data_IF_887197600503
#
_entry.id   IF_887197600503
#
_cell.length_a   1.000
_cell.length_b   1.000
_cell.length_c   1.000
_cell.angle_alpha   90.00
_cell.angle_beta   90.00
_cell.angle_gamma   90.00
#
_symmetry.space_group_name_H-M   'P 1'
#
loop_
_entity.id
_entity.type
_entity.pdbx_description
1 polymer ?
#
# COMPACT_ATOMS: atom_id res chain seq x y z
N UNK A 1 -15.72 -24.07 12.32
CA UNK A 1 -15.59 -22.64 12.10
C UNK A 1 -14.41 -21.92 12.35
N UNK A 2 -14.06 -21.98 14.00
CA UNK A 2 -12.77 -21.34 13.67
C UNK A 2 -11.40 -22.15 13.47
N UNK A 3 -11.08 -23.79 13.57
CA UNK A 3 -9.95 -24.66 12.75
C UNK A 3 -9.73 -24.21 11.22
N UNK A 4 -11.37 -23.96 10.37
CA UNK A 4 -10.86 -23.84 9.37
C UNK A 4 -10.28 -23.01 8.59
N UNK A 5 -10.53 -21.71 9.33
CA UNK A 5 -9.74 -20.33 9.17
C UNK A 5 -8.59 -20.24 9.39
N UNK A 6 -8.15 -20.72 10.62
CA UNK A 6 -6.92 -20.99 11.22
C UNK A 6 -6.23 -21.26 9.95
N UNK A 7 -6.46 -22.69 9.55
CA UNK A 7 -5.54 -23.36 8.72
C UNK A 7 -5.84 -22.63 7.15
N UNK A 8 -6.35 -21.75 6.81
CA UNK A 8 -6.76 -20.95 5.66
C UNK A 8 -5.32 -20.07 5.90
N UNK A 9 -5.35 -19.06 6.91
CA UNK A 9 -4.53 -17.78 7.16
C UNK A 9 -2.93 -18.70 7.30
N UNK A 10 -2.72 -19.80 8.10
CA UNK A 10 -1.64 -20.90 7.76
C UNK A 10 -0.84 -20.97 6.99
N UNK A 11 -1.72 -21.09 5.66
CA UNK A 11 -1.88 -21.71 4.50
C UNK A 11 -1.04 -20.12 3.67
N UNK A 12 -2.04 -19.32 3.85
CA UNK A 12 -1.73 -17.96 2.94
C UNK A 12 -0.45 -17.28 3.35
N UNK A 13 -0.12 -17.39 4.86
CA UNK A 13 1.08 -17.20 5.67
C UNK A 13 2.48 -18.14 5.08
N UNK A 14 1.99 -18.85 4.87
CA UNK A 14 3.20 -19.78 4.31
C UNK A 14 3.67 -19.52 3.03
N UNK A 15 2.59 -19.42 2.22
CA UNK A 15 2.70 -19.02 0.71
C UNK A 15 3.73 -17.46 0.76
N UNK A 16 3.13 -16.67 1.27
CA UNK A 16 3.76 -15.09 1.27
C UNK A 16 5.44 -15.39 2.03
N UNK A 17 5.42 -15.99 3.10
CA UNK A 17 6.98 -16.38 3.67
C UNK A 17 7.64 -16.61 2.22
N UNK A 18 7.09 -17.60 1.79
CA UNK A 18 7.77 -18.02 0.35
C UNK A 18 7.99 -17.80 -0.51
N UNK A 19 7.37 -16.80 -0.75
CA UNK A 19 7.67 -15.67 -1.47
C UNK A 19 8.58 -14.75 -1.72
N UNK A 20 8.76 -14.32 0.12
CA UNK A 20 9.81 -13.01 0.70
C UNK A 20 11.09 -13.60 0.39
N UNK A 21 11.13 -15.25 0.66
CA UNK A 21 12.11 -15.96 0.72
C UNK A 21 12.72 -16.35 -0.72
N UNK A 22 11.79 -16.36 -1.55
CA UNK A 22 12.37 -16.34 -2.95
C UNK A 22 12.88 -14.93 -3.41
N UNK A 23 12.27 -13.77 -3.16
CA UNK A 23 13.02 -12.98 -2.84
C UNK A 23 14.17 -12.10 -2.71
N UNK A 24 14.52 -13.06 -1.75
CA UNK A 24 15.87 -12.84 -1.29
C UNK A 24 16.79 -13.42 -1.77
N UNK A 25 16.86 -14.92 -2.47
CA UNK A 25 17.12 -15.45 -3.09
C UNK A 25 17.11 -15.81 -4.37
N UNK A 26 16.58 -14.51 -5.12
CA UNK A 26 16.58 -14.54 -6.62
C UNK A 26 16.96 -13.20 -6.76
N UNK A 27 17.21 -12.18 -6.13
CA UNK A 27 17.62 -10.26 -6.32
C UNK A 27 18.13 -10.12 -5.75
N UNK A 28 19.47 -9.15 -5.79
CA UNK A 28 20.72 -8.51 -5.30
C UNK A 28 19.98 -7.20 -4.55
N UNK A 29 18.98 -6.15 -5.25
CA UNK A 29 18.30 -5.43 -3.93
C UNK A 29 17.55 -4.96 -3.92
N UNK A 30 16.66 -6.19 -3.59
CA UNK A 30 15.20 -5.75 -3.35
C UNK A 30 14.73 -4.73 -2.35
N UNK A 31 14.09 -4.21 -2.58
CA UNK A 31 13.27 -3.28 -1.30
C UNK A 31 11.89 -3.80 -0.88
N UNK A 32 11.12 -3.16 0.26
CA UNK A 32 9.86 -3.17 0.60
C UNK A 32 9.31 -2.20 0.70
N UNK A 33 8.30 -1.39 0.01
CA UNK A 33 7.58 -0.59 -0.39
C UNK A 33 6.61 -0.59 1.28
N UNK A 34 6.95 0.65 1.84
CA UNK A 34 6.12 0.42 3.15
C UNK A 34 5.59 2.04 3.73
N UNK A 35 4.21 1.71 3.03
CA UNK A 35 3.55 3.19 2.94
C UNK A 35 2.67 3.49 4.65
N UNK A 36 2.79 2.47 5.32
CA UNK A 36 2.09 3.07 6.90
C UNK A 36 0.43 2.67 6.77
N UNK A 37 0.39 1.71 5.72
CA UNK A 37 -1.03 1.27 5.44
C UNK A 37 -0.76 -0.48 6.16
N UNK A 38 -2.03 -0.94 6.37
CA UNK A 38 -2.37 -2.33 7.15
C UNK A 38 -1.27 -3.27 6.01
N UNK A 39 -1.90 -3.03 4.81
CA UNK A 39 -1.15 -4.55 4.53
C UNK A 39 0.39 -4.35 4.12
N UNK A 40 0.71 -2.73 3.45
CA UNK A 40 2.28 -3.04 4.02
C UNK A 40 3.00 -3.39 5.82
N UNK A 41 1.97 -3.14 6.53
CA UNK A 41 2.51 -3.62 8.13
C UNK A 41 2.43 -5.13 8.02
N UNK A 42 1.43 -6.31 7.52
CA UNK A 42 1.47 -7.13 7.32
C UNK A 42 2.72 -7.89 6.42
N UNK A 43 2.95 -7.19 4.86
CA UNK A 43 4.25 -7.78 4.56
C UNK A 43 5.62 -7.58 5.51
N UNK A 44 5.46 -6.35 6.30
CA UNK A 44 6.88 -6.75 6.84
C UNK A 44 6.79 -7.32 8.52
N UNK A 45 5.56 -7.86 8.52
CA UNK A 45 5.37 -8.93 9.74
C UNK A 45 5.97 -9.91 8.84
N UNK A 46 5.89 -10.27 8.25
CA UNK A 46 5.84 -11.30 7.54
C UNK A 46 7.06 -11.74 7.50
N UNK A 47 8.06 -11.00 6.88
CA UNK A 47 8.95 -10.61 6.48
C UNK A 47 9.69 -10.98 7.38
N UNK A 48 9.62 -10.40 8.66
CA UNK A 48 10.49 -10.25 10.06
C UNK A 48 10.31 -12.13 10.75
N UNK A 49 8.89 -12.64 9.96
CA UNK A 49 8.90 -13.94 10.29
C UNK A 49 9.87 -14.93 9.29
N UNK A 50 9.55 -14.72 7.91
CA UNK A 50 10.27 -15.20 6.68
C UNK A 50 12.09 -15.72 7.60
N UNK A 51 12.52 -14.39 7.75
CA UNK A 51 13.71 -14.13 8.48
C UNK A 51 14.47 -14.50 9.61
N UNK A 52 13.03 -15.01 10.48
CA UNK A 52 13.94 -15.23 11.80
C UNK A 52 14.47 -16.11 12.64
N UNK A 53 15.34 -16.25 12.88
CA UNK A 53 15.92 -15.31 13.95
C UNK A 53 16.87 -14.07 13.35
N UNK A 54 17.04 -14.19 11.70
CA UNK A 54 17.75 -13.11 11.24
C UNK A 54 16.80 -12.08 10.87
N UNK A 55 17.82 -11.00 10.71
CA UNK A 55 17.00 -9.60 10.29
C UNK A 55 16.73 -9.91 9.04
N UNK A 56 15.74 -9.02 8.95
CA UNK A 56 14.74 -8.67 7.20
C UNK A 56 16.43 -8.14 5.99
N UNK A 57 16.45 -8.61 5.18
CA UNK A 57 17.74 -8.40 4.40
C UNK A 57 17.30 -7.40 3.52
N UNK A 58 15.88 -7.19 3.12
CA UNK A 58 16.38 -5.38 2.28
C UNK A 58 14.94 -4.47 3.18
N UNK A 59 15.84 -3.21 2.80
CA UNK A 59 15.74 -1.97 3.60
C UNK A 59 13.91 -1.38 3.11
N UNK A 60 13.22 -0.83 4.57
CA UNK A 60 11.92 0.14 3.64
C UNK A 60 11.83 1.02 2.67
N UNK A 61 11.24 0.82 2.12
CA UNK A 61 11.50 2.24 0.80
C UNK A 61 9.88 2.83 1.11
N UNK A 62 9.75 4.09 1.56
CA UNK A 62 9.02 4.99 1.81
C UNK A 62 8.69 6.13 0.97
N UNK A 63 7.64 6.46 0.13
CA UNK A 63 7.31 7.77 -0.55
C UNK A 63 6.47 8.62 -0.10
N UNK A 64 7.14 9.84 0.20
CA UNK A 64 6.60 10.75 0.90
C UNK A 64 5.46 11.70 0.14
N UNK A 65 4.29 12.17 -0.19
CA UNK A 65 4.32 12.80 -0.66
C UNK A 65 4.28 14.58 0.29
N UNK A 66 4.46 14.48 1.16
CA UNK A 66 4.20 15.33 1.50
C UNK A 66 3.18 16.04 2.55
N UNK A 67 1.81 15.13 1.96
CA UNK A 67 1.00 15.14 2.69
C UNK A 67 -0.12 13.73 3.20
N UNK A 68 1.07 13.28 3.82
CA UNK A 68 0.42 11.82 4.87
C UNK A 68 0.24 12.32 6.22
N UNK A 69 -0.75 11.50 6.74
CA UNK A 69 -1.28 11.77 7.77
C UNK A 69 0.14 11.81 8.90
N UNK A 70 0.06 12.42 9.96
CA UNK A 70 1.52 12.49 11.14
C UNK A 70 1.08 11.23 11.41
N UNK A 71 0.05 10.64 11.88
CA UNK A 71 -0.22 9.26 12.38
C UNK A 71 0.57 7.81 12.18
N UNK A 72 0.65 8.39 10.11
CA UNK A 72 0.63 7.32 9.51
C UNK A 72 2.69 7.19 9.78
N UNK A 73 3.36 8.74 9.71
CA UNK A 73 4.26 8.87 9.57
C UNK A 73 4.89 8.37 10.98
N UNK A 74 4.34 8.92 11.75
CA UNK A 74 4.89 8.58 13.63
C UNK A 74 5.00 6.68 13.51
N UNK A 75 3.96 6.38 12.99
CA UNK A 75 3.75 4.66 13.00
C UNK A 75 4.86 3.91 12.03
N UNK A 76 5.48 5.05 11.26
CA UNK A 76 6.49 4.35 10.19
C UNK A 76 7.91 4.32 10.68
N UNK A 77 8.23 5.66 11.48
CA UNK A 77 9.29 5.44 12.19
C UNK A 77 9.94 4.98 13.12
N UNK A 78 8.95 4.79 13.99
CA UNK A 78 8.27 3.83 15.31
C UNK A 78 8.52 1.73 15.03
N UNK A 79 7.76 1.54 13.69
CA UNK A 79 8.18 0.61 13.30
C UNK A 79 9.43 0.04 12.32
N UNK A 80 10.14 0.87 12.11
CA UNK A 80 11.26 0.82 11.65
C UNK A 80 12.07 0.75 12.79
N UNK A 81 12.50 1.62 13.46
CA UNK A 81 13.09 1.56 15.18
C UNK A 81 12.97 0.58 15.42
N UNK A 82 11.92 0.05 15.93
CA UNK A 82 11.69 -0.98 16.72
C UNK A 82 11.78 -2.41 15.77
N UNK A 83 12.12 -2.50 14.44
CA UNK A 83 12.46 -3.76 14.19
C UNK A 83 13.84 -3.88 13.65
N UNK A 84 14.54 -2.28 14.15
CA UNK A 84 16.06 -2.31 13.68
C UNK A 84 16.25 -2.44 11.98
N UNK A 85 15.46 -1.63 11.07
CA UNK A 85 15.45 -2.08 9.72
C UNK A 85 15.86 -0.78 9.27
N UNK A 86 16.30 -1.05 7.82
CA UNK A 86 16.79 0.15 7.53
C UNK A 86 15.59 1.21 6.77
N UNK A 87 15.01 2.55 6.61
CA UNK A 87 14.12 3.17 6.31
C UNK A 87 15.08 4.10 5.32
N UNK A 88 14.34 4.27 4.11
CA UNK A 88 14.51 4.67 3.16
C UNK A 88 13.47 5.64 2.76
N UNK A 89 13.17 7.24 2.94
CA UNK A 89 12.93 7.82 2.51
C UNK A 89 13.03 8.54 1.34
N UNK A 90 11.95 8.70 0.24
CA UNK A 90 11.99 9.77 -0.81
C UNK A 90 10.93 10.42 -1.32
N UNK A 91 11.28 12.03 -1.35
CA UNK A 91 10.01 12.53 -1.14
C UNK A 91 9.70 13.21 -2.38
N UNK A 92 8.40 13.29 -2.81
CA UNK A 92 7.68 14.08 -3.57
C UNK A 92 8.14 15.53 -4.32
N UNK A 93 8.29 16.44 -3.22
CA UNK A 93 9.06 17.53 -3.21
C UNK A 93 10.25 17.52 -3.96
N UNK A 94 11.35 16.94 -3.73
CA UNK A 94 12.61 16.91 -4.17
C UNK A 94 12.55 16.25 -5.71
N UNK A 95 11.26 15.43 -6.14
CA UNK A 95 10.85 15.84 -7.80
C UNK A 95 10.32 16.60 -8.06
N UNK A 96 9.72 17.58 -7.43
CA UNK A 96 8.90 18.68 -7.35
C UNK A 96 10.04 19.32 -7.56
N UNK A 97 11.15 19.81 -7.03
CA UNK A 97 12.42 20.73 -6.99
C UNK A 97 13.12 20.51 -8.25
N UNK A 98 13.62 18.94 -8.36
CA UNK A 98 13.86 19.07 -9.64
C UNK A 98 13.78 19.17 -11.00
N UNK A 99 12.21 19.40 -10.89
CA UNK A 99 11.11 19.48 -12.12
C UNK A 99 10.69 18.47 -13.23
N UNK A 100 10.91 17.19 -12.13
CA UNK A 100 10.85 15.93 -12.75
C UNK A 100 8.90 15.51 -12.49
N UNK A 101 8.07 16.21 -12.06
CA UNK A 101 6.82 16.14 -12.03
C UNK A 101 6.60 18.02 -11.76
N UNK A 102 5.53 18.32 -11.75
CA UNK A 102 4.75 19.89 -11.72
C UNK A 102 3.44 19.27 -11.13
N UNK A 103 3.70 19.89 -9.76
CA UNK A 103 2.74 20.34 -8.96
C UNK A 103 1.55 20.81 -8.98
N UNK A 104 0.13 20.12 -9.16
CA UNK A 104 -1.36 20.52 -9.71
C UNK A 104 -1.75 21.92 -8.54
N UNK A 105 -2.23 22.77 -8.87
CA UNK A 105 -2.75 23.92 -8.05
C UNK A 105 -4.15 23.72 -7.90
N UNK A 106 -4.97 24.01 -6.66
CA UNK A 106 -6.31 24.38 -6.63
C UNK A 106 -6.99 23.05 -5.70
N UNK A 107 -8.44 23.38 -6.00
CA UNK A 107 -9.09 22.80 -4.68
C UNK A 107 -8.99 21.10 -4.54
N UNK A 108 -8.82 20.64 -6.00
CA UNK A 108 -8.83 19.05 -6.29
C UNK A 108 -7.36 18.53 -6.56
N UNK A 109 -6.28 19.37 -6.19
CA UNK A 109 -4.98 18.85 -6.32
C UNK A 109 -4.21 17.63 -5.49
N UNK A 110 -3.36 16.96 -5.84
CA UNK A 110 -3.12 15.88 -5.34
C UNK A 110 -1.63 15.29 -5.43
N UNK A 111 -1.14 15.10 -4.75
CA UNK A 111 0.20 14.46 -4.98
C UNK A 111 0.18 12.89 -5.27
N UNK A 112 -0.80 12.15 -4.81
CA UNK A 112 -0.67 11.23 -4.98
C UNK A 112 -0.41 10.05 -6.72
N UNK A 113 -0.53 11.11 -7.71
CA UNK A 113 -0.05 10.60 -9.13
C UNK A 113 1.43 10.78 -8.87
N UNK A 114 1.98 12.07 -8.35
CA UNK A 114 3.21 12.14 -8.49
C UNK A 114 4.27 11.01 -8.01
N UNK A 115 3.66 10.33 -6.55
CA UNK A 115 4.88 8.95 -6.13
C UNK A 115 5.29 8.19 -7.21
N UNK A 116 4.28 8.28 -8.51
CA UNK A 116 4.92 6.91 -9.55
C UNK A 116 6.53 7.31 -10.19
N UNK A 117 6.21 8.74 -10.31
CA UNK A 117 7.82 9.18 -11.06
C UNK A 117 9.04 9.34 -10.26
N UNK A 118 8.60 9.81 -8.63
CA UNK A 118 9.45 9.40 -7.49
C UNK A 118 9.84 8.18 -7.33
N UNK A 119 9.06 7.06 -6.94
CA UNK A 119 9.23 5.72 -6.87
C UNK A 119 10.59 5.31 -8.32
N UNK A 120 9.88 5.14 -9.40
CA UNK A 120 10.98 4.94 -10.57
C UNK A 120 12.40 5.26 -10.05
N UNK A 121 12.01 6.97 -9.93
CA UNK A 121 13.41 7.32 -9.69
C UNK A 121 14.13 6.64 -8.69
N UNK A 122 13.71 6.24 -7.23
CA UNK A 122 14.00 5.93 -6.43
C UNK A 122 14.64 4.36 -6.93
N UNK A 123 13.76 3.56 -7.30
CA UNK A 123 14.33 2.30 -7.89
C UNK A 123 15.62 2.67 -8.86
N UNK A 124 15.38 3.30 -9.60
CA UNK A 124 16.90 3.46 -10.98
C UNK A 124 18.18 3.92 -9.91
N UNK A 125 17.98 5.06 -8.52
CA UNK A 125 19.20 5.40 -7.83
C UNK A 125 19.53 3.99 -6.93
N UNK A 126 18.68 3.30 -6.46
CA UNK A 126 19.00 2.40 -5.43
C UNK A 126 19.35 1.30 -6.02
N UNK A 127 19.41 1.26 -7.67
CA UNK A 127 19.36 -0.09 -8.34
C UNK A 127 18.53 -1.09 -8.47
N UNK A 128 17.53 -0.76 -7.55
CA UNK A 128 16.52 -1.85 -6.98
C UNK A 128 16.27 -2.93 -8.25
N UNK A 129 16.46 -4.25 -8.10
CA UNK A 129 16.09 -4.97 -9.18
C UNK A 129 14.14 -5.81 -8.46
N UNK A 130 14.19 -5.39 -7.26
CA UNK A 130 12.68 -6.03 -6.98
C UNK A 130 12.58 -4.90 -5.74
N UNK A 131 10.86 -4.93 -6.21
CA UNK A 131 9.86 -4.02 -5.00
C UNK A 131 8.55 -4.51 -4.67
N UNK A 132 8.89 -4.86 -3.39
CA UNK A 132 7.76 -6.08 -3.06
C UNK A 132 6.54 -4.57 -2.19
N UNK A 133 5.63 -5.22 -2.12
CA UNK A 133 4.43 -4.43 -2.04
C UNK A 133 3.13 -5.39 -1.55
N UNK A 134 2.46 -4.34 -0.90
CA UNK A 134 0.74 -5.25 0.30
C UNK A 134 -0.11 -5.44 -0.69
N UNK A 135 -0.10 -5.23 -1.95
CA UNK A 135 -0.99 -5.34 -3.44
C UNK A 135 -1.91 -6.77 -3.64
N UNK A 136 -2.83 -6.46 -3.28
CA UNK A 136 -3.76 -7.93 -3.55
C UNK A 136 -4.55 -8.00 -4.84
N UNK A 137 -4.92 -8.91 -5.21
CA UNK A 137 -5.62 -9.19 -6.79
C UNK A 137 -7.53 -8.65 -6.28
N UNK A 138 -7.75 -9.21 -4.69
CA UNK A 138 -9.31 -8.49 -4.25
C UNK A 138 -9.58 -7.08 -4.27
N UNK A 139 -8.09 -6.43 -4.09
CA UNK A 139 -8.50 -4.47 -3.69
C UNK A 139 -8.93 -3.93 -5.48
N UNK A 140 -8.74 -4.46 -6.10
CA UNK A 140 -9.37 -4.09 -7.73
C UNK A 140 -9.45 -4.81 -8.78
N UNK A 141 -10.18 -4.90 -9.86
CA UNK A 141 -10.48 -5.84 -11.64
C UNK A 141 -9.01 -6.19 -11.61
N UNK A 142 -8.06 -4.62 -11.71
CA UNK A 142 -6.84 -4.98 -12.90
C UNK A 142 -6.18 -5.52 -12.18
N UNK A 143 -6.01 -5.48 -10.75
CA UNK A 143 -4.82 -6.24 -10.37
C UNK A 143 -5.14 -7.84 -10.13
N UNK A 144 -6.54 -8.54 -10.92
CA UNK A 144 -6.69 -9.51 -10.59
C UNK A 144 -5.65 -10.53 -11.93
N UNK A 145 -5.07 -9.48 -12.81
CA UNK A 145 -4.15 -10.57 -13.82
C UNK A 145 -2.51 -10.30 -13.20
N UNK A 146 -2.47 -9.51 -12.10
CA UNK A 146 -1.20 -9.80 -11.77
C UNK A 146 -0.55 -10.98 -11.18
N UNK A 147 0.55 -11.37 -11.30
CA UNK A 147 1.40 -12.38 -10.80
C UNK A 147 1.80 -11.84 -9.80
N UNK A 148 2.34 -12.92 -8.74
CA UNK A 148 3.29 -12.82 -7.77
C UNK A 148 4.59 -11.84 -8.01
N UNK A 149 5.14 -12.39 -8.70
CA UNK A 149 6.33 -11.83 -9.55
C UNK A 149 5.99 -11.18 -10.94
N UNK A 150 5.51 -9.62 -10.67
CA UNK A 150 4.91 -9.05 -12.05
C UNK A 150 5.88 -8.03 -12.64
N UNK A 151 6.62 -8.74 -13.80
CA UNK A 151 7.51 -8.50 -14.47
C UNK A 151 7.31 -6.71 -15.35
N UNK A 152 8.27 -5.70 -15.08
CA UNK A 152 8.18 -4.38 -15.46
C UNK A 152 9.54 -4.02 -16.79
N UNK A 153 9.06 -3.35 -17.43
CA UNK A 153 10.20 -2.93 -18.20
C UNK A 153 11.21 -2.15 -18.10
N UNK A 154 12.11 -1.79 -18.90
CA UNK A 154 13.34 -0.83 -18.59
C UNK A 154 12.44 0.49 -18.18
N UNK A 155 11.08 0.61 -18.63
CA UNK A 155 10.48 2.14 -18.38
C UNK A 155 9.69 2.14 -17.10
N UNK A 156 9.72 0.81 -16.88
CA UNK A 156 9.03 0.70 -15.53
C UNK A 156 7.38 0.24 -15.45
N UNK A 157 7.07 -0.22 -16.85
CA UNK A 157 5.79 -0.25 -17.21
C UNK A 157 5.50 -1.74 -16.99
N UNK A 158 4.07 -2.19 -16.60
CA UNK A 158 4.06 -3.78 -16.32
C UNK A 158 4.11 -4.65 -18.02
N UNK A 159 4.93 -5.64 -18.26
CA UNK A 159 5.34 -6.12 -19.53
C UNK A 159 4.37 -7.35 -19.04
N UNK A 160 3.02 -7.95 -19.20
CA UNK A 160 2.21 -9.26 -19.51
C UNK A 160 2.42 -10.20 -20.29
N UNK A 161 3.38 -9.52 -21.30
CA UNK A 161 3.84 -10.25 -22.45
C UNK A 161 4.81 -11.45 -21.58
N UNK A 162 5.69 -10.72 -21.54
CA UNK A 162 7.04 -11.12 -20.33
C UNK A 162 7.31 -11.37 -19.66
N UNK A 163 5.94 -11.45 -18.74
CA UNK A 163 5.52 -12.12 -17.20
C UNK A 163 5.55 -13.93 -17.67
N UNK A 164 6.34 -14.52 -17.06
CA UNK A 164 6.39 -16.05 -16.86
C UNK A 164 5.20 -16.44 -16.18
N UNK A 165 4.75 -17.96 -16.70
CA UNK A 165 3.81 -18.92 -15.17
C UNK A 165 4.62 -18.95 -14.24
N UNK A 166 3.87 -19.11 -13.33
CA UNK A 166 3.97 -19.33 -11.56
C UNK A 166 3.33 -20.85 -11.27
N UNK A 167 3.42 -21.70 -12.41
CA UNK A 167 3.21 -22.96 -11.84
C UNK A 167 3.72 -23.42 -10.50
N UNK A 168 3.17 -24.19 -9.78
CA UNK A 168 4.13 -25.04 -8.57
C UNK A 168 4.66 -24.39 -7.47
N UNK A 169 3.78 -22.68 -7.59
CA UNK A 169 4.66 -21.61 -6.92
C UNK A 169 6.18 -21.58 -7.14
N UNK A 170 6.54 -21.99 -8.94
CA UNK A 170 8.23 -21.90 -9.08
C UNK A 170 8.23 -20.35 -9.30
N UNK A 171 8.55 -19.35 -9.03
CA UNK A 171 9.31 -18.28 -9.19
C UNK A 171 10.14 -17.69 -9.93
N UNK A 172 10.70 -17.31 -11.28
CA UNK A 172 11.82 -16.36 -11.97
C UNK A 172 11.50 -15.20 -12.07
N UNK A 173 12.79 -14.99 -11.55
CA UNK A 173 13.31 -13.55 -11.15
C UNK A 173 14.14 -13.05 -12.20
N UNK A 174 14.51 -13.93 -13.20
CA UNK A 174 15.03 -13.24 -14.32
C UNK A 174 14.91 -12.39 -14.83
N UNK A 175 15.74 -11.12 -14.83
CA UNK A 175 15.83 -10.02 -15.84
C UNK A 175 16.61 -9.36 -16.36
N UNK A 176 16.61 -8.39 -17.50
CA UNK A 176 17.51 -7.48 -18.35
C UNK A 176 17.64 -6.22 -17.45
N UNK A 177 18.72 -5.87 -18.07
CA UNK A 177 19.69 -4.15 -17.52
C UNK A 177 18.26 -3.63 -17.72
N UNK A 178 18.19 -2.53 -16.60
CA UNK A 178 16.49 -1.54 -16.46
C UNK A 178 15.53 -2.00 -15.93
N UNK A 179 15.13 -3.74 -15.98
CA UNK A 179 14.09 -4.44 -15.88
C UNK A 179 14.13 -4.52 -14.25
N UNK A 180 13.08 -4.63 -13.60
CA UNK A 180 12.55 -5.18 -12.48
C UNK A 180 11.15 -5.63 -12.38
N UNK A 181 11.42 -6.18 -11.00
CA UNK A 181 10.32 -7.17 -10.59
C UNK A 181 9.38 -6.19 -9.65
N UNK A 182 8.04 -6.55 -9.79
CA UNK A 182 6.96 -5.91 -8.51
C UNK A 182 6.58 -6.62 -7.54
N UNK A 183 6.87 -7.17 -6.70
CA UNK A 183 6.29 -8.73 -5.96
C UNK A 183 5.55 -8.44 -5.21
N UNK A 184 4.30 -9.34 -4.80
CA UNK A 184 3.40 -8.90 -4.13
C UNK A 184 2.53 -10.51 -3.33
N UNK A 185 3.53 -10.54 -1.79
CA UNK A 185 3.43 -11.65 -1.16
C UNK A 185 1.91 -11.87 -0.79
N UNK A 186 0.89 -10.78 -0.72
CA UNK A 186 -0.26 -11.00 -0.20
C UNK A 186 -1.37 -11.08 -1.57
N UNK A 187 -1.09 -11.55 -2.85
CA UNK A 187 -1.60 -11.46 -4.09
C UNK A 187 -2.84 -12.34 -3.62
N UNK A 188 -2.99 -13.38 -3.00
CA UNK A 188 -4.27 -14.21 -2.84
C UNK A 188 -5.29 -13.96 -1.53
N UNK A 189 -4.75 -12.78 -0.97
CA UNK A 189 -5.23 -12.36 0.57
C UNK A 189 -6.20 -11.79 0.08
N UNK A 190 -7.52 -11.82 1.11
CA UNK A 190 -9.01 -10.70 1.10
C UNK A 190 -8.31 -9.44 2.01
N UNK A 191 -9.17 -8.50 1.83
CA UNK A 191 -9.64 -7.85 2.88
C UNK A 191 -9.69 -8.09 4.30
N UNK A 192 -10.19 -9.20 4.45
CA UNK A 192 -11.23 -9.60 5.57
C UNK A 192 -9.89 -11.00 6.36
N UNK A 193 -8.92 -11.47 5.40
CA UNK A 193 -7.58 -12.17 5.65
C UNK A 193 -6.45 -11.44 6.44
N UNK A 194 -6.59 -10.27 5.38
CA UNK A 194 -5.48 -9.27 6.26
C UNK A 194 -6.05 -8.65 7.68
N UNK A 195 -7.33 -8.48 7.76
CA UNK A 195 -7.95 -7.89 9.21
C UNK A 195 -7.57 -9.58 10.36
N UNK A 196 -8.35 -10.22 10.13
CA UNK A 196 -7.84 -11.28 10.61
C UNK A 196 -6.19 -12.02 11.20
N UNK A 197 -6.11 -11.86 10.36
CA UNK A 197 -4.35 -12.28 10.05
C UNK A 197 -3.67 -10.88 11.49
N UNK A 198 -4.18 -9.73 11.31
CA UNK A 198 -3.66 -8.64 12.12
C UNK A 198 -4.54 -8.70 13.39
N UNK A 199 -5.49 -9.28 13.32
CA UNK A 199 -6.32 -9.66 15.01
C UNK A 199 -5.52 -10.75 15.53
N UNK A 200 -5.02 -12.13 14.86
CA UNK A 200 -4.36 -13.34 15.00
C UNK A 200 -3.04 -12.58 15.55
N UNK A 201 -2.20 -12.38 14.94
CA UNK A 201 -1.08 -11.53 15.49
C UNK A 201 -0.73 -10.45 16.06
N UNK A 202 -2.10 -10.02 16.57
CA UNK A 202 -1.99 -8.44 17.47
C UNK A 202 -1.28 -7.51 16.99
N UNK A 203 -1.09 -7.47 15.77
CA UNK A 203 -0.61 -6.37 15.20
C UNK A 203 -0.76 -5.35 15.17
N UNK A 204 -0.37 -4.13 15.76
CA UNK A 204 -0.49 -2.62 16.43
C UNK A 204 -0.33 -1.55 15.05
N UNK A 205 -1.80 -0.61 14.37
CA UNK A 205 -2.34 -0.24 13.24
C UNK A 205 -1.91 1.07 13.79
N UNK A 206 -1.38 2.12 12.83
CA UNK A 206 -1.47 3.47 13.41
C UNK A 206 -3.35 4.14 13.61
N UNK A 207 -3.68 4.63 14.47
CA UNK A 207 -4.58 5.08 14.77
C UNK A 207 -5.90 5.48 14.20
N UNK A 208 -5.43 6.11 13.03
CA UNK A 208 -5.95 6.06 11.74
C UNK A 208 -7.25 5.12 11.31
N UNK A 209 -6.98 4.18 11.77
CA UNK A 209 -7.69 2.68 11.47
C UNK A 209 -9.10 2.37 12.28
N UNK A 210 -9.36 3.39 13.77
CA UNK A 210 -9.97 3.12 14.68
C UNK A 210 -10.46 4.62 14.66
N UNK A 211 -11.84 4.14 15.39
CA UNK A 211 -12.99 5.09 15.86
C UNK A 211 -11.44 6.42 16.44
N UNK A 212 -12.08 7.62 15.80
CA UNK A 212 -11.68 8.91 16.10
C UNK A 212 -12.43 10.26 16.23
N UNK A 213 -12.30 11.06 17.05
CA UNK A 213 -13.20 12.47 16.82
C UNK A 213 -12.05 13.08 15.38
N UNK A 214 -12.84 13.67 14.76
CA UNK A 214 -11.60 14.47 13.40
C UNK A 214 -12.99 15.69 12.52
N UNK A 215 -12.08 16.62 12.27
CA UNK A 215 -12.91 17.64 11.30
C UNK A 215 -12.97 17.40 10.16
N UNK A 216 -13.85 16.74 9.18
CA UNK A 216 -14.38 16.39 8.21
C UNK A 216 -15.19 16.93 7.33
N UNK A 217 -15.16 16.92 5.99
CA UNK A 217 -16.36 17.65 5.05
C UNK A 217 -16.57 16.73 3.91
N UNK A 218 -17.61 17.37 2.94
CA UNK A 218 -17.65 16.52 2.22
C UNK A 218 -17.49 17.01 0.57
N UNK A 219 -16.85 15.99 0.05
CA UNK A 219 -16.86 16.23 -1.52
C UNK A 219 -16.81 15.67 -2.24
N UNK A 220 -17.61 15.81 -3.69
CA UNK A 220 -18.02 14.68 -4.70
C UNK A 220 -18.63 13.81 -4.28
N UNK A 221 -19.11 13.39 -3.00
CA UNK A 221 -19.26 12.04 -2.17
C UNK A 221 -18.65 11.73 -1.83
N UNK A 222 -17.19 12.09 -1.32
CA UNK A 222 -16.04 11.20 -0.49
C UNK A 222 -16.10 12.04 1.25
N UNK A 223 -15.64 11.83 1.87
CA UNK A 223 -15.57 12.32 2.99
C UNK A 223 -14.23 12.69 3.26
N UNK A 224 -13.58 13.84 3.38
CA UNK A 224 -12.19 14.21 3.51
C UNK A 224 -12.05 15.38 4.76
N UNK A 225 -10.93 14.25 5.42
CA UNK A 225 -10.32 14.98 6.68
C UNK A 225 -9.82 16.77 6.39
N UNK A 226 -10.18 17.71 7.19
CA UNK A 226 -9.92 18.93 7.26
C UNK A 226 -8.20 18.71 7.75
N UNK A 227 -7.49 19.35 6.25
CA UNK A 227 -5.85 18.93 6.66
C UNK A 227 -5.14 20.45 5.64
N UNK A 228 -4.19 21.20 6.29
CA UNK A 228 -3.04 22.22 5.89
C UNK A 228 -3.36 21.80 3.87
N UNK A 229 -3.44 21.01 3.60
CA UNK A 229 -2.67 20.39 2.52
C UNK A 229 -4.42 20.53 1.63
N UNK A 230 -5.70 20.76 2.07
CA UNK A 230 -6.52 21.25 0.93
C UNK A 230 -7.15 22.05 1.26
N UNK A 231 -7.30 22.96 0.14
CA UNK A 231 -7.93 24.47 0.19
C UNK A 231 -9.71 23.97 -0.19
N UNK A 232 -10.38 24.32 1.08
CA UNK A 232 -11.45 24.58 1.27
C UNK A 232 -12.47 25.22 0.14
N UNK A 233 -13.75 24.81 -0.19
CA UNK A 233 -14.47 25.39 -1.35
C UNK A 233 -15.34 26.27 -0.68
N UNK A 234 -15.83 27.62 -0.99
CA UNK A 234 -16.43 28.33 -0.39
C UNK A 234 -18.21 27.78 0.22
N UNK A 235 -18.56 27.28 -0.30
CA UNK A 235 -19.73 26.21 0.61
C UNK A 235 -19.20 24.57 1.69
N UNK A 236 -18.12 24.50 1.59
CA UNK A 236 -17.40 23.35 2.31
C UNK A 236 -17.61 23.74 3.95
N UNK A 237 -17.71 23.12 4.51
CA UNK A 237 -18.17 23.05 6.35
C UNK A 237 -17.25 22.36 6.62
N UNK A 238 -16.09 21.95 7.53
CA UNK A 238 -15.67 21.00 8.30
C UNK A 238 -17.07 21.00 9.55
N UNK A 239 -16.87 19.35 9.89
CA UNK A 239 -17.72 19.27 10.99
C UNK A 239 -17.21 17.99 11.91
N UNK A 240 -17.34 18.25 13.06
CA UNK A 240 -16.44 16.59 13.65
C UNK A 240 -17.53 15.87 13.88
N UNK A 241 -16.64 15.02 12.98
CA UNK A 241 -17.45 13.32 13.37
C UNK A 241 -16.69 12.52 13.88
N UNK A 242 -17.34 11.41 14.84
CA UNK A 242 -16.44 9.67 14.64
C UNK A 242 -15.94 9.26 13.47
N UNK A 243 -15.21 9.17 13.08
CA UNK A 243 -14.74 8.65 11.80
C UNK A 243 -13.53 7.89 11.99
N UNK A 244 -12.62 6.78 10.89
CA UNK A 244 -12.08 6.22 10.59
C UNK A 244 -11.67 6.14 9.50
N UNK A 245 -10.34 5.51 9.02
CA UNK A 245 -9.85 5.37 7.94
C UNK A 245 -9.47 3.71 7.10
N UNK A 246 -10.23 3.20 6.23
CA UNK A 246 -9.89 1.80 5.51
C UNK A 246 -8.51 1.67 5.44
N UNK A 247 -8.43 2.85 4.32
CA UNK A 247 -7.07 3.19 3.71
C UNK A 247 -6.11 3.77 4.46
N UNK A 248 -4.95 4.14 4.36
CA UNK A 248 -4.02 5.50 4.96
C UNK A 248 -3.26 5.49 3.48
N UNK A 249 -3.52 7.11 3.48
CA UNK A 249 -2.39 7.01 2.53
C UNK A 249 -2.32 8.47 2.27
N UNK A 250 -2.29 9.58 0.93
CA UNK A 250 -2.21 10.97 1.00
C UNK A 250 -3.51 11.48 1.35
N UNK A 251 -3.22 12.29 2.41
CA UNK A 251 -4.76 12.87 2.71
C UNK A 251 -5.88 13.53 2.07
N UNK A 252 -4.63 14.32 1.06
CA UNK A 252 -5.67 15.11 0.19
C UNK A 252 -6.77 13.71 -0.70
N UNK A 253 -6.95 12.67 -0.69
CA UNK A 253 -7.53 11.72 -1.46
C UNK A 253 -7.94 10.58 -0.89
N UNK A 254 -8.09 10.39 0.70
CA UNK A 254 -7.94 9.30 1.35
C UNK A 254 -9.63 9.26 2.29
N UNK A 255 -10.60 8.71 1.74
CA UNK A 255 -12.12 8.94 2.41
C UNK A 255 -11.79 8.73 3.63
N UNK A 256 -12.27 9.19 4.70
CA UNK A 256 -13.11 8.77 5.97
C UNK A 256 -14.36 8.34 5.64
N UNK A 257 -14.46 7.14 6.71
CA UNK A 257 -15.98 7.02 6.92
C UNK A 257 -17.00 7.09 8.25
N UNK A 258 -17.69 7.32 8.49
CA UNK A 258 -18.36 7.11 10.29
C UNK A 258 -18.44 5.80 10.41
N UNK A 259 -17.63 5.56 11.50
CA UNK A 259 -17.90 4.35 12.37
C UNK A 259 -17.47 4.62 13.63
N UNK A 260 -17.98 3.84 14.44
CA UNK A 260 -17.78 3.53 15.81
C UNK A 260 -16.66 2.75 16.14
N UNK A 261 -16.48 1.77 15.34
CA UNK A 261 -15.01 0.73 15.70
C UNK A 261 -13.90 1.43 16.15
N UNK A 262 -13.61 0.99 17.43
CA UNK A 262 -12.23 1.04 18.29
C UNK A 262 -11.18 0.23 18.19
N UNK A 263 -11.81 -1.28 17.76
CA UNK A 263 -11.47 -2.16 18.01
C UNK A 263 -10.89 -3.20 16.56
N UNK A 264 -10.09 -3.81 16.37
CA UNK A 264 -9.98 -5.01 15.34
C UNK A 264 -10.86 -5.51 14.93
N UNK A 265 -11.70 -6.87 16.13
CA UNK A 265 -12.77 -7.17 16.18
C UNK A 265 -14.09 -6.54 15.48
N UNK A 266 -14.20 -5.30 15.71
CA UNK A 266 -15.10 -3.99 15.58
C UNK A 266 -14.98 -4.22 13.97
N UNK A 267 -13.89 -3.69 13.45
CA UNK A 267 -13.57 -3.65 11.89
C UNK A 267 -14.03 -4.91 11.68
N UNK A 268 -13.92 -5.62 11.81
CA UNK A 268 -13.65 -7.03 11.06
C UNK A 268 -15.37 -7.37 11.24
N UNK A 269 -16.23 -7.15 12.05
CA UNK A 269 -17.29 -7.16 11.97
C UNK A 269 -17.68 -6.38 10.95
N UNK A 270 -17.71 -4.65 10.66
CA UNK A 270 -18.39 -4.10 10.25
C UNK A 270 -18.06 -4.52 8.31
N UNK A 271 -16.64 -4.51 8.12
CA UNK A 271 -16.38 -5.72 6.79
C UNK A 271 -16.93 -6.32 6.57
N UNK A 272 -17.37 -7.71 7.45
CA UNK A 272 -18.13 -8.28 7.03
C UNK A 272 -19.68 -8.43 6.40
N UNK A 273 -20.14 -7.02 6.87
CA UNK A 273 -21.31 -6.21 6.55
C UNK A 273 -21.03 -5.90 5.41
N UNK A 274 -20.14 -5.09 5.11
CA UNK A 274 -20.28 -4.10 3.84
C UNK A 274 -20.13 -5.31 2.60
N UNK A 275 -20.75 -4.34 1.63
CA UNK A 275 -20.75 -5.17 -0.02
C UNK A 275 -19.91 -3.90 -0.79
N UNK A 276 -19.19 -2.89 -0.46
CA UNK A 276 -18.32 -2.13 -1.00
C UNK A 276 -17.27 -2.55 -1.07
N UNK A 277 -16.56 -2.68 -1.61
CA UNK A 277 -14.76 -3.03 -1.82
C UNK A 277 -14.26 -1.43 -1.28
N UNK A 278 -12.39 -2.28 -0.81
CA UNK A 278 -11.93 -1.29 -0.04
C UNK A 278 -11.85 0.13 -0.77
N UNK A 279 -11.46 -0.09 -2.14
CA UNK A 279 -11.02 0.96 -2.66
C UNK A 279 -11.95 1.82 -3.70
N UNK A 280 -13.56 1.10 -3.35
CA UNK A 280 -14.87 2.07 -3.69
C UNK A 280 -14.73 2.96 -3.40
N UNK A 281 -14.27 3.54 -2.45
CA UNK A 281 -14.31 5.05 -1.60
C UNK A 281 -13.18 6.01 -1.71
N UNK A 282 -12.10 5.72 -2.49
CA UNK A 282 -10.60 6.55 -3.05
C UNK A 282 -11.24 7.59 -4.34
N UNK A 283 -11.16 8.72 -3.44
CA UNK A 283 -11.14 9.81 -5.22
C UNK A 283 -10.06 9.40 -6.02
N UNK A 284 -9.15 8.94 -6.04
CA UNK A 284 -8.76 8.80 -7.66
C UNK A 284 -9.35 7.71 -8.27
N UNK A 285 -9.86 6.61 -7.99
CA UNK A 285 -10.48 5.74 -8.35
C UNK A 285 -11.65 5.70 -9.48
N UNK A 286 -12.47 7.10 -8.49
CA UNK A 286 -13.88 7.49 -9.33
C UNK A 286 -13.65 8.40 -10.74
N UNK A 287 -12.40 9.03 -10.79
CA UNK A 287 -12.50 9.69 -12.25
C UNK A 287 -12.22 8.93 -13.29
N UNK A 288 -11.30 7.54 -13.28
CA UNK A 288 -11.51 6.86 -14.97
C UNK A 288 -11.84 5.17 -14.37
N UNK A 289 -12.96 4.95 -15.14
CA UNK A 289 -12.77 3.51 -15.21
C UNK A 289 -11.47 2.48 -15.43
N UNK A 290 -11.02 3.57 -16.02
CA UNK A 290 -9.60 2.78 -16.08
C UNK A 290 -8.20 3.15 -15.68
N UNK A 291 -8.45 4.16 -14.32
CA UNK A 291 -7.66 4.53 -13.24
C UNK A 291 -6.60 3.87 -13.33
N UNK A 292 -6.23 2.14 -12.91
CA UNK A 292 -5.53 2.06 -12.73
C UNK A 292 -4.72 0.82 -13.56
N UNK A 293 -5.63 0.76 -14.68
CA UNK A 293 -5.07 -0.27 -15.86
C UNK A 293 -4.00 1.13 -16.21
N UNK A 294 -4.58 2.55 -16.91
CA UNK A 294 -3.69 3.42 -16.94
C UNK A 294 -2.27 3.90 -15.64
N UNK A 295 -2.57 3.71 -14.59
CA UNK A 295 -1.08 3.66 -13.44
C UNK A 295 -0.25 2.83 -14.15
N UNK A 296 -0.76 1.38 -13.92
CA UNK A 296 0.26 0.12 -14.32
C UNK A 296 0.81 0.14 -15.84
N UNK A 297 0.38 0.96 -16.62
CA UNK A 297 1.18 2.06 -17.98
C UNK A 297 1.92 2.66 -17.50
N UNK A 298 1.84 3.34 -16.65
CA UNK A 298 2.83 4.42 -16.20
C UNK A 298 3.99 3.82 -15.36
N UNK A 299 3.97 2.67 -14.78
CA UNK A 299 4.58 2.54 -13.98
C UNK A 299 4.33 2.24 -12.11
N UNK A 300 3.31 2.94 -11.80
CA UNK A 300 2.39 2.74 -11.05
C UNK A 300 1.88 1.03 -10.24
N UNK A 301 2.53 0.67 -9.03
CA UNK A 301 2.30 -0.66 -8.80
C UNK A 301 3.46 -1.76 -9.57
#
# INVERSE_FOLDING_TARGET
MVAYRKAHLEQLESEAIHVLREVAAQFERPVLLFSGGKDSIVVVHLARKAFWPGRIPFPLLHIDTGHNFPEALDYRDWLAQELGVELLVRRVQDSIDRGRVVEETGPTASRNALQTVTLLDAIAELKADAAIGGARRDEEKARAKERFFSHRDAFGQWDPKGQRPELWNIYNGRHGQGEHFRVFPLSNWTEMDVWQYIASERLPLPSLYFSHRRHVFVRDGMMLAETPFIQLLPHERPVERVVRFRTVGDATCTGAIESPAATVDEIIHEIAALRITERGGRGDDKRSEAAMEDRKRQGYF
#
